data_IF_979964323119
#
_entry.id   IF_979964323119
#
_cell.length_a   1.000
_cell.length_b   1.000
_cell.length_c   1.000
_cell.angle_alpha   90.00
_cell.angle_beta   90.00
_cell.angle_gamma   90.00
#
_symmetry.space_group_name_H-M   'P 1'
#
loop_
_entity.id
_entity.type
_entity.pdbx_description
1 polymer ?
#
# COMPACT_ATOMS: atom_id res chain seq x y z
N UNK A 1 -13.40 -9.71 14.07
CA UNK A 1 -13.69 -9.99 12.36
C UNK A 1 -13.39 -8.95 11.83
N UNK A 2 -13.15 -7.87 11.99
CA UNK A 2 -12.98 -6.09 11.02
C UNK A 2 -11.44 -6.61 11.21
N UNK A 3 -10.56 -6.59 12.49
CA UNK A 3 -9.42 -7.14 12.20
C UNK A 3 -9.02 -7.89 11.45
N UNK A 4 -9.41 -9.40 10.83
CA UNK A 4 -9.16 -10.25 10.39
C UNK A 4 -9.61 -10.18 9.26
N UNK A 5 -10.44 -9.26 8.61
CA UNK A 5 -10.86 -8.87 7.01
C UNK A 5 -9.46 -8.08 6.75
N UNK A 6 -9.24 -6.92 8.34
CA UNK A 6 -7.78 -5.92 7.40
C UNK A 6 -6.54 -6.70 7.23
N UNK A 7 -6.44 -7.81 7.89
CA UNK A 7 -5.34 -8.80 8.06
C UNK A 7 -5.21 -9.38 7.25
N UNK A 8 -6.54 -9.83 6.15
CA UNK A 8 -6.36 -10.24 4.80
C UNK A 8 -6.24 -9.70 3.68
N UNK A 9 -7.09 -8.37 3.52
CA UNK A 9 -6.42 -7.65 2.72
C UNK A 9 -5.03 -6.87 3.28
N UNK A 10 -4.53 -6.90 3.69
CA UNK A 10 -2.66 -6.73 3.83
C UNK A 10 -2.54 -7.83 3.22
N UNK A 11 -2.55 -8.88 3.38
CA UNK A 11 -1.97 -9.93 2.93
C UNK A 11 -1.97 -10.10 1.40
N UNK A 12 -3.38 -10.06 0.95
CA UNK A 12 -3.90 -9.83 -0.18
C UNK A 12 -3.76 -8.81 -1.28
N UNK A 13 -3.57 -7.43 -0.67
CA UNK A 13 -3.14 -6.27 -1.61
C UNK A 13 -2.03 -6.09 -1.51
N UNK A 14 -0.91 -6.65 -0.20
CA UNK A 14 0.48 -6.11 0.20
C UNK A 14 1.67 -7.21 -0.93
N UNK A 15 1.13 -8.54 -0.80
CA UNK A 15 1.61 -9.17 -1.88
C UNK A 15 1.42 -9.13 -3.38
N UNK A 16 -0.18 -8.77 -4.16
CA UNK A 16 0.30 -8.27 -5.11
C UNK A 16 0.84 -6.90 -5.46
N UNK A 17 0.58 -6.33 -4.71
CA UNK A 17 1.80 -4.80 -4.95
C UNK A 17 3.17 -5.13 -5.42
N UNK A 18 3.92 -6.16 -4.67
CA UNK A 18 5.04 -6.49 -4.49
C UNK A 18 5.33 -7.19 -5.88
N UNK A 19 4.61 -8.60 -5.72
CA UNK A 19 5.08 -9.13 -7.36
C UNK A 19 4.59 -8.04 -8.80
N UNK A 20 3.47 -7.09 -8.46
CA UNK A 20 3.62 -6.66 -9.67
C UNK A 20 4.60 -5.19 -9.78
N UNK A 21 4.96 -4.85 -8.53
CA UNK A 21 6.19 -3.75 -8.87
C UNK A 21 7.73 -4.27 -9.30
N UNK A 22 7.55 -5.62 -9.17
CA UNK A 22 8.52 -6.68 -9.60
C UNK A 22 8.63 -6.94 -11.10
N UNK A 23 7.50 -6.84 -11.48
CA UNK A 23 6.88 -7.15 -12.76
C UNK A 23 7.37 -6.26 -13.32
N UNK A 24 7.35 -4.68 -13.14
CA UNK A 24 7.45 -3.55 -13.92
C UNK A 24 6.01 -3.17 -14.19
N UNK A 25 4.86 -3.78 -13.30
CA UNK A 25 3.84 -3.35 -13.82
C UNK A 25 3.02 -2.09 -12.77
N UNK A 26 2.88 -1.11 -13.54
CA UNK A 26 1.78 0.10 -12.59
C UNK A 26 1.07 -0.22 -11.64
N UNK A 27 0.27 -1.00 -11.94
CA UNK A 27 -0.99 -1.49 -10.58
C UNK A 27 -0.13 -1.86 -9.22
N UNK A 28 0.78 -2.79 -9.29
CA UNK A 28 1.55 -2.86 -8.30
C UNK A 28 1.35 -1.60 -7.20
N UNK A 29 1.81 -0.38 -7.40
CA UNK A 29 1.56 0.72 -6.84
C UNK A 29 0.33 1.25 -6.20
N UNK A 30 -0.28 0.79 -7.21
CA UNK A 30 -2.46 0.76 -6.76
C UNK A 30 -2.44 -0.03 -5.48
N UNK A 31 -1.84 -1.45 -5.74
CA UNK A 31 -2.18 -2.50 -4.59
C UNK A 31 -2.06 -1.96 -3.41
N UNK A 32 -0.12 -1.51 -3.39
CA UNK A 32 0.41 -1.28 -2.39
C UNK A 32 -0.51 0.09 -1.59
N UNK A 33 -1.04 1.07 -2.18
CA UNK A 33 -1.63 2.17 -1.79
C UNK A 33 -2.93 1.76 -0.97
N UNK A 34 -3.66 0.71 -1.61
CA UNK A 34 -4.55 0.27 -1.50
C UNK A 34 -4.59 -0.47 0.04
N UNK A 35 -2.96 -1.29 0.28
CA UNK A 35 -2.52 -1.63 1.58
C UNK A 35 -2.61 -0.99 2.61
N UNK A 36 -2.56 0.49 3.14
CA UNK A 36 -1.97 1.54 3.60
C UNK A 36 -3.00 1.95 4.45
N UNK A 37 -4.56 1.78 4.27
CA UNK A 37 -5.73 2.34 5.02
C UNK A 37 -5.77 0.93 6.16
N UNK A 38 -5.43 -0.50 5.81
CA UNK A 38 -5.85 -1.28 7.13
C UNK A 38 -4.39 -1.89 7.37
N UNK A 39 -3.45 -1.37 7.06
CA UNK A 39 -2.26 -1.27 8.36
C UNK A 39 -2.66 -0.45 9.06
N UNK A 40 -3.25 1.07 8.95
CA UNK A 40 -3.23 2.18 9.67
C UNK A 40 -3.75 1.83 10.53
N UNK A 41 -5.31 1.24 10.07
CA UNK A 41 -6.07 0.55 11.31
C UNK A 41 -5.63 -0.51 11.97
N UNK A 42 -4.98 -1.48 11.74
CA UNK A 42 -4.08 -2.71 12.32
C UNK A 42 -3.69 -2.39 13.18
N UNK A 43 -2.56 -1.19 12.73
CA UNK A 43 -1.67 -0.59 13.42
C UNK A 43 -2.13 0.32 14.69
N UNK A 44 -3.17 1.01 14.69
CA UNK A 44 -3.50 1.96 15.71
C UNK A 44 -4.41 1.41 16.87
N UNK A 45 -5.30 -0.05 15.96
CA UNK A 45 -6.04 -1.19 17.06
C UNK A 45 -5.02 -1.47 18.21
N UNK A 46 -4.18 -2.06 17.70
CA UNK A 46 -3.29 -2.87 18.00
C UNK A 46 -1.54 -1.78 19.20
N UNK A 47 -1.74 -1.02 19.13
CA UNK A 47 -0.78 0.13 19.39
C UNK A 47 0.90 -0.12 19.06
N UNK A 48 0.33 -0.34 17.86
CA UNK A 48 1.48 -0.83 17.26
C UNK A 48 2.42 0.77 16.36
N UNK A 49 2.86 1.85 16.97
CA UNK A 49 3.05 3.51 16.61
C UNK A 49 4.27 3.39 15.68
N UNK A 50 5.25 2.02 15.67
CA UNK A 50 6.05 3.02 14.64
C UNK A 50 5.36 2.17 13.28
N UNK A 51 5.05 0.94 13.10
CA UNK A 51 3.67 0.28 11.64
C UNK A 51 3.08 1.96 11.55
N UNK A 52 2.43 2.53 12.52
CA UNK A 52 1.58 3.54 12.34
C UNK A 52 2.05 4.59 11.58
N UNK A 53 2.99 5.20 12.35
CA UNK A 53 4.31 5.94 10.85
C UNK A 53 4.44 5.76 9.85
N UNK A 54 5.32 4.87 9.66
CA UNK A 54 5.48 4.36 8.46
C UNK A 54 4.44 4.08 7.69
N UNK A 55 3.14 3.49 8.44
CA UNK A 55 1.93 3.08 7.19
C UNK A 55 1.70 4.83 6.52
N UNK A 56 2.08 6.00 7.20
CA UNK A 56 1.52 6.90 6.40
C UNK A 56 2.89 7.50 5.18
N UNK A 57 4.07 6.92 5.67
CA UNK A 57 5.40 7.70 5.02
C UNK A 57 5.05 6.55 3.12
N UNK A 58 4.87 5.01 3.93
CA UNK A 58 4.19 4.53 2.78
C UNK A 58 3.22 4.10 1.78
N UNK A 59 2.02 5.14 2.50
CA UNK A 59 0.87 6.06 1.86
C UNK A 59 1.25 6.76 1.08
N UNK A 60 2.42 7.94 1.30
CA UNK A 60 3.14 9.21 0.57
C UNK A 60 3.82 8.56 -1.20
N UNK A 61 5.10 7.06 -0.51
CA UNK A 61 5.53 6.68 -1.62
C UNK A 61 4.84 5.75 -2.67
N UNK A 62 4.07 5.13 -2.01
CA UNK A 62 3.01 4.67 -3.31
C UNK A 62 1.79 5.29 -3.95
N UNK A 63 1.49 6.93 -3.49
CA UNK A 63 0.82 7.62 -4.14
C UNK A 63 1.79 8.35 -4.99
N UNK A 64 3.37 8.63 -4.45
CA UNK A 64 4.49 8.87 -5.64
C UNK A 64 4.59 8.23 -6.61
N UNK A 65 4.48 6.72 -6.19
CA UNK A 65 4.91 5.60 -7.63
C UNK A 65 3.68 5.43 -8.44
N UNK A 66 2.05 6.30 -7.96
CA UNK A 66 0.97 5.99 -8.97
C UNK A 66 1.10 6.85 -9.60
N UNK A 67 1.74 8.25 -9.50
CA UNK A 67 1.90 9.65 -9.65
C UNK A 67 2.70 9.34 -11.12
N UNK A 68 4.15 9.01 -10.85
CA UNK A 68 5.02 8.49 -11.45
C UNK A 68 4.76 8.08 -12.82
N UNK A 69 4.08 6.47 -12.45
CA UNK A 69 3.71 5.78 -13.29
C UNK A 69 2.22 5.93 -14.29
N UNK A 70 1.17 6.50 -13.56
CA UNK A 70 0.27 6.80 -14.30
C UNK A 70 0.11 7.99 -15.15
N UNK A 71 0.83 9.37 -14.50
CA UNK A 71 0.85 10.27 -15.15
C UNK A 71 2.01 11.14 -15.61
N UNK A 72 3.57 10.70 -15.29
CA UNK A 72 4.52 11.19 -16.10
C UNK A 72 4.94 10.00 -16.91
N UNK A 73 4.42 8.67 -17.23
CA UNK A 73 4.82 8.05 -18.25
C UNK A 73 3.87 8.38 -19.88
N UNK A 74 2.76 8.73 -19.23
CA UNK A 74 2.05 9.77 -20.41
C UNK A 74 3.01 11.16 -20.99
N UNK A 75 3.49 11.66 -20.56
CA UNK A 75 4.58 13.05 -21.22
C UNK A 75 5.55 12.19 -21.40
N UNK A 76 6.20 11.47 -21.73
CA UNK A 76 6.86 10.64 -22.23
C UNK A 76 7.06 10.79 -23.53
#
# INVERSE_FOLDING_TARGET
MLETIAQLAIFGFGISSIVLVARKNKWGFVFGLLTQPFWIYTAFINEQWGIFFVSFAYAASWSYGVYQWFYKEKIK
#
